data_IF_321418095339
#
_entry.id   IF_321418095339
#
_cell.length_a   1.000
_cell.length_b   1.000
_cell.length_c   1.000
_cell.angle_alpha   90.00
_cell.angle_beta   90.00
_cell.angle_gamma   90.00
#
_symmetry.space_group_name_H-M   'P 1'
#
loop_
_entity.id
_entity.type
_entity.pdbx_description
1 polymer ?
#
# COMPACT_ATOMS: atom_id res chain seq x y z
N UNK A 1 52.78 -41.02 22.00
CA UNK A 1 51.96 -42.10 20.74
C UNK A 1 50.74 -41.83 21.54
N UNK A 2 49.97 -41.42 20.61
CA UNK A 2 50.13 -40.65 19.13
C UNK A 2 48.58 -39.80 19.00
N UNK A 3 48.29 -38.92 18.09
CA UNK A 3 47.30 -38.15 17.53
C UNK A 3 46.55 -38.85 16.60
N UNK A 4 44.98 -38.38 17.10
CA UNK A 4 44.44 -38.26 15.75
C UNK A 4 43.11 -37.04 15.79
N UNK A 5 42.61 -35.97 15.67
CA UNK A 5 42.10 -35.64 14.91
C UNK A 5 40.95 -35.45 14.35
N UNK A 6 40.12 -34.29 13.99
CA UNK A 6 38.79 -34.13 13.54
C UNK A 6 38.09 -34.86 12.33
N UNK A 7 37.14 -35.50 12.73
CA UNK A 7 36.30 -35.42 11.48
C UNK A 7 34.90 -35.41 11.84
N UNK A 8 33.83 -34.86 11.37
CA UNK A 8 32.33 -34.95 10.95
C UNK A 8 31.15 -35.31 11.57
N UNK A 9 29.96 -34.56 12.54
CA UNK A 9 28.90 -34.49 12.61
C UNK A 9 28.22 -33.16 11.66
N UNK A 10 28.25 -33.17 10.24
CA UNK A 10 27.32 -32.22 9.43
C UNK A 10 25.83 -33.50 9.68
N UNK A 11 25.51 -32.47 10.42
CA UNK A 11 23.58 -32.50 10.66
C UNK A 11 23.46 -31.70 9.18
N UNK A 12 23.03 -32.59 8.55
CA UNK A 12 22.35 -31.69 7.13
C UNK A 12 20.60 -31.49 7.72
N UNK A 13 21.04 -29.94 7.63
CA UNK A 13 19.50 -29.42 8.15
C UNK A 13 18.90 -30.02 6.47
N UNK A 14 18.06 -29.93 6.04
CA UNK A 14 17.40 -30.00 4.83
C UNK A 14 17.34 -28.11 4.41
N UNK A 15 17.90 -27.93 3.43
CA UNK A 15 17.95 -26.70 2.81
C UNK A 15 16.36 -27.02 2.18
N UNK A 16 15.08 -26.14 3.11
CA UNK A 16 13.92 -25.52 2.47
C UNK A 16 14.33 -24.81 1.11
N UNK A 17 14.63 -25.14 -0.20
CA UNK A 17 14.26 -24.69 -1.41
C UNK A 17 13.17 -23.67 -1.40
N UNK A 18 13.42 -22.55 -0.69
CA UNK A 18 12.55 -21.28 -0.82
C UNK A 18 13.30 -20.94 -2.14
N UNK A 19 12.91 -20.93 -3.56
CA UNK A 19 12.95 -20.26 -4.43
C UNK A 19 11.98 -19.32 -4.52
N UNK A 20 12.84 -17.49 -4.45
CA UNK A 20 12.67 -16.27 -4.62
C UNK A 20 10.97 -16.44 -4.52
N UNK A 21 10.07 -16.05 -3.52
CA UNK A 21 8.76 -15.38 -3.92
C UNK A 21 9.36 -13.96 -3.63
N UNK A 22 8.63 -13.60 -5.29
CA UNK A 22 8.65 -11.87 -5.02
C UNK A 22 8.13 -11.55 -3.37
N UNK A 23 8.76 -10.57 -3.17
CA UNK A 23 8.71 -9.70 -2.01
C UNK A 23 7.46 -9.02 -2.23
N UNK A 24 6.32 -10.00 -2.89
CA UNK A 24 4.75 -9.44 -2.79
C UNK A 24 4.39 -8.80 -1.20
N UNK A 25 4.70 -7.43 -1.13
CA UNK A 25 4.18 -6.56 -0.13
C UNK A 25 3.04 -7.02 1.07
N UNK A 26 2.05 -7.93 0.59
CA UNK A 26 1.33 -8.88 1.18
C UNK A 26 1.57 -9.47 2.08
N UNK A 27 1.04 -9.41 3.90
CA UNK A 27 1.51 -10.54 4.50
C UNK A 27 0.97 -11.97 4.00
N UNK A 28 2.03 -12.82 3.77
CA UNK A 28 1.59 -14.52 3.55
C UNK A 28 0.79 -14.99 4.16
N UNK A 29 -0.25 -14.45 5.21
CA UNK A 29 -1.52 -14.83 5.54
C UNK A 29 -2.52 -13.97 5.28
N UNK A 30 -2.79 -13.19 4.46
CA UNK A 30 -3.68 -12.58 3.72
C UNK A 30 -3.56 -13.46 2.07
N UNK A 31 -2.83 -14.22 1.99
CA UNK A 31 -2.56 -14.42 0.45
C UNK A 31 -3.77 -15.42 0.04
N UNK A 32 -4.25 -16.73 0.72
CA UNK A 32 -5.45 -17.56 0.83
C UNK A 32 -6.68 -17.19 0.94
N UNK A 33 -6.75 -16.24 1.99
CA UNK A 33 -8.08 -15.54 2.66
C UNK A 33 -8.49 -14.38 1.10
N UNK A 34 -7.30 -13.54 0.47
CA UNK A 34 -8.07 -12.94 -0.52
C UNK A 34 -8.31 -13.89 -1.62
N UNK A 35 -7.40 -14.89 -1.86
CA UNK A 35 -7.85 -16.07 -3.40
C UNK A 35 -8.83 -16.63 -3.41
N UNK A 36 -9.39 -17.17 -2.06
CA UNK A 36 -10.65 -17.63 -1.73
C UNK A 36 -11.99 -16.19 -2.07
N UNK A 37 -11.44 -15.50 -1.48
CA UNK A 37 -12.94 -14.20 -1.90
C UNK A 37 -12.87 -13.78 -3.04
N UNK A 38 -11.54 -13.75 -3.58
CA UNK A 38 -11.67 -13.45 -5.16
C UNK A 38 -12.26 -14.47 -6.02
N UNK A 39 -12.09 -15.77 -5.84
CA UNK A 39 -12.99 -17.21 -6.31
C UNK A 39 -14.43 -17.06 -6.10
N UNK A 40 -14.46 -16.53 -5.03
CA UNK A 40 -16.10 -16.56 -4.30
C UNK A 40 -17.00 -15.44 -5.22
N UNK A 41 -16.59 -14.53 -6.05
CA UNK A 41 -17.15 -13.31 -6.57
C UNK A 41 -17.22 -13.23 -7.51
N UNK A 42 -18.41 -12.53 -8.59
CA UNK A 42 -18.57 -12.62 -9.57
C UNK A 42 -17.74 -12.00 -10.47
N UNK A 43 -16.80 -10.97 -10.18
CA UNK A 43 -15.76 -10.09 -10.54
C UNK A 43 -14.36 -10.86 -11.22
N UNK A 44 -14.59 -12.07 -10.38
CA UNK A 44 -13.17 -12.82 -10.64
C UNK A 44 -12.55 -12.76 -11.82
N UNK A 45 -13.07 -13.61 -13.29
CA UNK A 45 -12.46 -13.04 -14.32
C UNK A 45 -11.63 -11.87 -15.13
N UNK A 46 -12.56 -10.72 -14.62
CA UNK A 46 -12.41 -9.29 -14.42
C UNK A 46 -10.80 -8.85 -13.32
N UNK A 47 -10.63 -9.61 -12.29
CA UNK A 47 -9.85 -9.37 -11.40
C UNK A 47 -8.53 -9.97 -12.00
N UNK A 48 -8.55 -11.26 -12.57
CA UNK A 48 -8.04 -11.90 -12.77
C UNK A 48 -7.02 -11.00 -14.44
N UNK A 49 -8.03 -10.72 -15.17
CA UNK A 49 -7.69 -9.82 -16.23
C UNK A 49 -6.77 -8.45 -15.94
N UNK A 50 -7.45 -7.90 -14.72
CA UNK A 50 -6.37 -6.47 -14.04
C UNK A 50 -5.42 -7.07 -13.93
N UNK A 51 -4.78 -8.12 -12.85
CA UNK A 51 -3.78 -8.87 -12.80
C UNK A 51 -3.02 -9.14 -13.57
N UNK A 52 -2.96 -9.84 -14.45
CA UNK A 52 -2.43 -9.97 -16.11
C UNK A 52 -2.04 -8.89 -16.91
N UNK A 53 -2.85 -7.82 -16.79
CA UNK A 53 -2.04 -6.79 -17.47
C UNK A 53 -1.39 -5.75 -16.57
N UNK A 54 -1.44 -5.80 -15.19
CA UNK A 54 -0.84 -4.81 -14.38
C UNK A 54 0.96 -5.86 -14.34
N UNK A 55 1.18 -7.23 -14.30
CA UNK A 55 2.17 -8.13 -14.53
C UNK A 55 2.53 -7.82 -16.03
N UNK A 56 1.87 -7.82 -17.20
CA UNK A 56 2.78 -7.10 -18.24
C UNK A 56 3.15 -5.69 -18.18
N UNK A 57 2.26 -4.85 -17.97
CA UNK A 57 2.72 -3.51 -17.63
C UNK A 57 3.99 -3.32 -17.00
N UNK A 58 4.52 -3.91 -15.80
CA UNK A 58 5.26 -3.86 -15.25
C UNK A 58 6.50 -4.70 -16.00
N UNK A 59 6.69 -5.86 -16.76
CA UNK A 59 7.57 -6.49 -17.25
C UNK A 59 7.95 -5.68 -18.09
N UNK A 60 7.12 -5.11 -19.45
CA UNK A 60 7.41 -3.77 -20.11
C UNK A 60 8.08 -2.72 -19.81
N UNK A 61 7.79 -2.04 -17.81
CA UNK A 61 7.88 -1.10 -17.27
C UNK A 61 7.39 0.10 -18.53
N UNK A 62 5.94 -0.09 -18.44
CA UNK A 62 4.59 0.59 -18.64
C UNK A 62 3.99 1.32 -17.63
N UNK A 63 2.91 2.12 -17.71
CA UNK A 63 2.39 2.66 -17.30
C UNK A 63 0.86 1.86 -17.35
N UNK A 64 0.45 1.15 -15.76
CA UNK A 64 -0.41 0.21 -15.48
C UNK A 64 -1.82 0.91 -15.65
N UNK A 65 -1.25 1.86 -15.17
CA UNK A 65 -2.72 2.85 -15.33
C UNK A 65 -3.69 3.07 -16.85
N UNK A 66 -2.86 3.86 -17.42
CA UNK A 66 -3.10 3.80 -18.55
C UNK A 66 -3.29 2.63 -19.53
N UNK A 67 -2.18 1.61 -19.20
CA UNK A 67 -2.17 0.22 -20.27
C UNK A 67 -3.57 -0.62 -19.92
N UNK A 68 -3.68 -0.88 -18.66
CA UNK A 68 -4.72 -1.63 -17.93
C UNK A 68 -6.35 -0.67 -17.75
N UNK A 69 -6.15 0.73 -18.56
CA UNK A 69 -7.62 1.36 -18.22
C UNK A 69 -8.69 1.33 -18.60
N UNK A 70 -9.12 0.31 -19.94
CA UNK A 70 -9.91 -0.55 -20.14
C UNK A 70 -10.58 -1.24 -19.39
N UNK A 71 -9.32 -2.54 -18.92
CA UNK A 71 -9.85 -3.49 -17.65
C UNK A 71 -10.26 -2.94 -16.11
N UNK A 72 -9.87 -2.24 -15.72
CA UNK A 72 -9.79 -1.26 -14.80
C UNK A 72 -11.49 -0.80 -14.75
N UNK A 73 -12.31 -0.30 -15.80
CA UNK A 73 -13.61 0.41 -16.22
C UNK A 73 -13.84 -0.50 -15.77
N UNK A 74 -14.02 -1.98 -16.36
CA UNK A 74 -15.08 -2.72 -16.07
C UNK A 74 -14.83 -3.65 -14.57
N UNK A 75 -14.05 -3.75 -14.44
CA UNK A 75 -13.79 -4.28 -12.91
C UNK A 75 -14.45 -2.98 -11.69
N UNK A 76 -14.45 -1.78 -12.34
CA UNK A 76 -15.08 -0.66 -11.40
C UNK A 76 -16.65 -1.16 -11.60
N UNK A 77 -17.03 -0.89 -12.36
CA UNK A 77 -18.44 -1.65 -13.46
C UNK A 77 -19.13 -2.95 -12.56
N UNK A 78 -17.98 -3.92 -12.20
CA UNK A 78 -18.58 -5.11 -11.92
C UNK A 78 -18.77 -4.55 -9.80
N UNK A 79 -17.60 -4.09 -9.42
CA UNK A 79 -17.48 -3.96 -7.88
C UNK A 79 -18.94 -2.93 -7.92
N UNK A 80 -19.18 -2.10 -8.75
CA UNK A 80 -20.22 -1.11 -8.42
C UNK A 80 -21.85 -2.66 -8.22
N UNK A 81 -22.00 -3.45 -9.82
CA UNK A 81 -22.62 -4.05 -9.59
C UNK A 81 -23.17 -5.42 -8.45
N UNK A 82 -21.95 -5.56 -8.18
CA UNK A 82 -21.74 -6.63 -7.10
C UNK A 82 -21.40 -5.68 -5.38
N UNK A 83 -21.99 -4.99 -5.36
CA UNK A 83 -21.57 -3.46 -4.10
C UNK A 83 -21.42 -4.33 -2.40
N UNK A 84 -22.68 -5.07 -2.58
CA UNK A 84 -23.24 -6.15 -1.60
C UNK A 84 -21.87 -6.78 -1.26
N UNK A 85 -21.76 -7.64 -2.16
CA UNK A 85 -20.19 -8.35 -2.06
C UNK A 85 -18.80 -7.88 -1.54
N UNK A 86 -18.51 -6.39 -2.55
CA UNK A 86 -17.25 -6.26 -2.53
C UNK A 86 -17.41 -5.33 -1.48
N UNK A 87 -18.23 -4.20 -1.27
CA UNK A 87 -18.07 -3.10 -0.21
C UNK A 87 -17.71 -3.06 0.87
N UNK A 88 -18.08 -4.41 1.41
CA UNK A 88 -17.62 -5.31 3.15
C UNK A 88 -16.25 -4.97 3.39
N UNK A 89 -15.76 -5.43 2.25
CA UNK A 89 -13.85 -5.62 2.65
C UNK A 89 -13.51 -4.04 2.15
N UNK A 90 -14.41 -2.55 2.26
CA UNK A 90 -13.30 -1.52 1.97
C UNK A 90 -14.14 -0.89 2.89
N UNK A 91 -15.30 -0.88 4.17
CA UNK A 91 -15.27 0.04 5.09
C UNK A 91 -14.34 -0.13 6.06
N UNK A 92 -13.00 -0.72 6.16
CA UNK A 92 -12.10 -0.07 7.25
C UNK A 92 -11.13 0.87 6.01
N UNK A 93 -11.20 0.87 5.28
CA UNK A 93 -10.52 1.89 4.50
C UNK A 93 -10.15 3.14 5.22
N UNK A 94 -11.14 4.04 5.17
CA UNK A 94 -11.59 5.20 5.59
C UNK A 94 -11.08 5.36 7.35
N UNK A 95 -11.54 5.05 8.38
CA UNK A 95 -10.83 5.02 9.68
C UNK A 95 -9.83 4.52 10.04
N UNK A 96 -8.99 3.25 8.73
CA UNK A 96 -7.76 3.62 9.04
C UNK A 96 -7.01 4.75 8.43
N UNK A 97 -7.73 5.28 7.54
CA UNK A 97 -6.72 6.29 7.02
C UNK A 97 -7.08 8.00 7.71
N UNK A 98 -7.89 7.61 8.63
CA UNK A 98 -8.16 8.32 9.73
C UNK A 98 -7.03 8.47 10.82
N UNK A 99 -7.31 7.18 11.23
CA UNK A 99 -5.98 6.54 12.11
C UNK A 99 -4.38 6.88 11.71
N UNK A 100 -4.58 6.79 10.55
CA UNK A 100 -2.89 7.15 10.01
C UNK A 100 -2.46 8.51 10.07
N UNK A 101 -3.83 9.34 9.38
CA UNK A 101 -3.32 11.05 9.65
C UNK A 101 -3.38 11.72 10.73
N UNK A 102 -4.06 10.67 11.97
CA UNK A 102 -4.09 11.35 13.44
C UNK A 102 -2.57 10.96 13.98
N UNK A 103 -2.41 9.75 13.65
CA UNK A 103 -0.35 9.54 14.14
C UNK A 103 0.07 10.89 13.24
N UNK A 104 -0.12 11.27 11.77
CA UNK A 104 0.73 11.79 11.49
C UNK A 104 0.41 13.31 11.86
N UNK A 105 -0.76 14.07 11.97
CA UNK A 105 -0.81 15.43 12.66
C UNK A 105 -0.35 15.17 13.97
N UNK A 106 -0.05 13.99 14.84
CA UNK A 106 0.45 14.18 16.12
C UNK A 106 2.02 14.44 16.16
N UNK A 107 2.64 13.82 14.88
CA UNK A 107 4.38 14.13 14.83
C UNK A 107 4.64 15.82 14.50
N UNK A 108 3.12 16.65 14.08
CA UNK A 108 3.90 17.56 13.63
C UNK A 108 2.82 19.05 14.34
N UNK A 109 2.99 18.81 16.18
CA UNK A 109 2.23 19.53 16.80
C UNK A 109 2.16 20.84 16.89
N UNK A 110 1.17 22.49 16.91
CA UNK A 110 1.19 23.47 16.95
C UNK A 110 2.20 23.96 17.48
N UNK A 111 2.87 25.47 17.21
CA UNK A 111 4.10 25.58 17.52
C UNK A 111 3.57 26.95 18.55
N UNK A 112 4.20 26.43 19.88
CA UNK A 112 3.78 27.22 21.10
C UNK A 112 3.31 28.63 20.86
N UNK A 113 2.13 28.99 21.31
CA UNK A 113 2.02 30.51 21.29
C UNK A 113 0.91 30.91 20.22
N UNK A 114 0.68 29.91 19.41
CA UNK A 114 -0.90 30.02 18.56
C UNK A 114 -1.90 29.33 18.93
N UNK A 115 -2.73 29.67 19.16
CA UNK A 115 -3.69 28.95 19.33
C UNK A 115 -4.62 28.30 18.60
N UNK A 116 -4.42 28.63 17.49
CA UNK A 116 -4.86 28.01 16.29
C UNK A 116 -4.42 26.55 15.66
N UNK A 117 -5.15 25.89 16.17
CA UNK A 117 -5.48 24.62 15.69
C UNK A 117 -5.65 23.69 14.16
N UNK A 118 -6.35 24.87 13.84
CA UNK A 118 -6.19 24.72 12.00
C UNK A 118 -5.56 23.54 11.61
N UNK A 119 -6.49 23.11 10.64
CA UNK A 119 -5.66 21.88 9.97
C UNK A 119 -4.38 22.22 9.10
N UNK A 120 -4.97 23.13 8.44
CA UNK A 120 -4.30 24.01 7.41
C UNK A 120 -2.43 24.71 8.42
N UNK A 121 -2.44 24.75 9.28
CA UNK A 121 -0.96 24.85 9.89
C UNK A 121 -0.21 23.59 10.41
N UNK A 122 -0.78 22.33 10.36
CA UNK A 122 -0.25 20.56 10.06
C UNK A 122 -0.05 20.47 8.93
N UNK A 123 -1.17 20.80 8.15
CA UNK A 123 -0.66 20.49 6.63
C UNK A 123 0.22 21.27 6.01
N UNK A 124 0.68 22.47 6.73
CA UNK A 124 1.69 23.09 6.32
C UNK A 124 2.99 22.27 6.73
N UNK A 125 3.15 21.95 7.66
CA UNK A 125 4.38 21.88 8.76
C UNK A 125 4.86 20.26 7.87
N UNK A 126 3.93 19.87 7.32
CA UNK A 126 3.95 18.48 6.97
C UNK A 126 4.47 18.51 5.45
N UNK A 127 3.93 19.68 4.57
CA UNK A 127 4.75 20.18 3.69
C UNK A 127 5.75 20.13 4.08
N UNK A 128 6.46 21.46 4.89
CA UNK A 128 7.85 22.09 5.14
C UNK A 128 8.82 20.90 5.50
N UNK A 129 8.24 19.39 5.91
CA UNK A 129 9.39 18.74 6.37
C UNK A 129 8.98 17.52 4.97
N UNK A 130 7.91 17.30 3.96
CA UNK A 130 7.91 16.38 2.62
C UNK A 130 9.25 17.46 1.95
N UNK A 131 9.20 18.67 1.97
CA UNK A 131 10.16 19.66 1.16
C UNK A 131 11.31 19.43 1.32
N UNK A 132 11.87 19.46 2.73
CA UNK A 132 13.15 19.27 3.81
C UNK A 132 14.05 18.17 3.14
N UNK A 133 13.25 16.95 2.51
CA UNK A 133 14.17 15.72 2.38
C UNK A 133 14.66 15.66 0.62
N UNK A 134 14.95 14.20 0.50
CA UNK A 134 15.22 13.90 -0.71
C UNK A 134 14.32 13.56 -1.55
N UNK A 135 13.02 13.42 -1.13
CA UNK A 135 11.93 13.23 -2.11
C UNK A 135 11.14 14.40 -2.90
N UNK A 136 11.09 15.53 -2.46
CA UNK A 136 10.65 16.92 -2.54
C UNK A 136 10.09 16.73 -3.91
N UNK A 137 10.87 16.43 -4.92
CA UNK A 137 10.32 16.43 -6.49
C UNK A 137 8.81 15.69 -6.43
N UNK A 138 9.48 14.67 -6.11
CA UNK A 138 7.70 13.40 -5.86
C UNK A 138 6.91 14.08 -5.02
N UNK A 139 7.08 14.88 -4.06
CA UNK A 139 6.02 15.10 -2.81
C UNK A 139 5.65 16.27 -3.56
N UNK A 140 6.10 16.70 -4.58
CA UNK A 140 5.42 18.26 -5.18
C UNK A 140 4.61 17.85 -6.37
N UNK A 141 5.71 16.71 -7.14
CA UNK A 141 4.39 16.03 -8.03
C UNK A 141 2.84 15.57 -7.63
N UNK A 142 3.01 14.58 -6.50
CA UNK A 142 1.84 14.59 -5.78
C UNK A 142 0.95 15.29 -5.12
N UNK A 143 1.37 16.22 -4.87
CA UNK A 143 0.82 16.95 -4.32
C UNK A 143 0.23 17.87 -5.31
N UNK A 144 0.82 18.37 -6.67
CA UNK A 144 0.17 18.92 -7.79
C UNK A 144 -1.40 18.00 -8.21
N UNK A 145 -0.87 16.73 -8.60
CA UNK A 145 -2.06 16.07 -9.18
C UNK A 145 -2.96 15.27 -8.13
N UNK A 146 -2.55 15.10 -7.04
CA UNK A 146 -3.40 15.40 -6.09
C UNK A 146 -4.95 15.89 -5.11
N UNK A 147 -4.51 17.20 -5.35
CA UNK A 147 -4.75 18.23 -4.00
C UNK A 147 -5.10 19.48 -4.59
N UNK A 148 -4.24 19.78 -5.77
CA UNK A 148 -4.17 21.02 -6.45
C UNK A 148 -5.13 21.34 -7.97
N UNK A 149 -4.91 20.23 -8.25
CA UNK A 149 -5.26 20.17 -10.00
C UNK A 149 -7.00 19.04 -9.73
N UNK A 150 -7.77 19.69 -9.20
CA UNK A 150 -9.21 18.82 -9.49
C UNK A 150 -9.94 19.31 -10.11
N UNK A 151 -9.62 19.05 -11.45
CA UNK A 151 -10.14 19.26 -12.61
C UNK A 151 -11.73 18.14 -12.43
N UNK A 152 -12.86 19.10 -13.31
CA UNK A 152 -14.00 18.19 -13.59
C UNK A 152 -13.63 16.25 -13.88
N UNK A 153 -12.60 16.01 -14.51
CA UNK A 153 -12.02 14.92 -15.14
C UNK A 153 -10.75 14.38 -14.08
N UNK A 154 -11.50 14.36 -12.38
CA UNK A 154 -10.30 14.08 -11.90
C UNK A 154 -9.75 12.88 -11.73
N UNK A 155 -8.55 11.86 -12.49
CA UNK A 155 -8.30 10.48 -12.54
C UNK A 155 -7.59 10.82 -11.72
N UNK A 156 -8.47 9.92 -10.34
CA UNK A 156 -8.16 9.53 -9.35
C UNK A 156 -6.64 8.28 -9.32
N UNK A 157 -6.41 7.67 -10.67
CA UNK A 157 -6.00 6.96 -10.71
C UNK A 157 -4.75 7.88 -11.24
N UNK A 158 -4.31 8.88 -11.46
CA UNK A 158 -2.90 10.01 -11.57
C UNK A 158 -3.06 9.84 -9.76
N UNK A 159 -3.41 9.69 -9.16
CA UNK A 159 -2.89 10.55 -7.97
C UNK A 159 -2.28 9.56 -7.26
N UNK A 160 -3.26 8.09 -7.14
CA UNK A 160 -2.41 6.60 -6.64
C UNK A 160 -1.42 6.36 -7.08
N UNK A 161 -0.99 6.90 -8.43
CA UNK A 161 0.16 6.41 -9.09
C UNK A 161 1.05 7.65 -8.23
N UNK A 162 1.20 8.39 -8.36
CA UNK A 162 1.82 9.99 -7.86
C UNK A 162 2.46 9.55 -6.19
N UNK A 163 1.36 9.49 -5.64
CA UNK A 163 1.83 8.78 -4.38
C UNK A 163 2.61 7.64 -3.76
N UNK A 164 2.33 6.47 -4.77
CA UNK A 164 3.31 5.15 -4.49
C UNK A 164 4.41 5.42 -5.56
N UNK A 165 4.61 6.62 -6.21
CA UNK A 165 6.12 6.87 -6.50
C UNK A 165 6.49 7.56 -5.20
N UNK A 166 5.90 8.34 -4.39
CA UNK A 166 6.60 9.20 -3.47
C UNK A 166 6.92 7.95 -2.27
N UNK A 167 6.09 7.06 -2.13
CA UNK A 167 6.22 6.33 -1.25
C UNK A 167 7.36 5.13 -1.35
N UNK A 168 7.46 4.91 -2.36
CA UNK A 168 8.87 4.44 -3.21
C UNK A 168 9.95 4.86 -2.45
N UNK A 169 10.28 6.79 -3.00
CA UNK A 169 10.77 7.34 -2.57
C UNK A 169 11.23 6.97 -1.08
N UNK A 170 10.52 7.50 -0.69
CA UNK A 170 10.34 7.92 1.11
C UNK A 170 11.08 6.23 1.61
N UNK A 171 10.76 5.16 0.88
CA UNK A 171 11.03 3.99 1.77
C UNK A 171 12.70 4.01 1.30
N UNK A 172 13.42 4.20 0.14
CA UNK A 172 15.12 4.74 -0.15
C UNK A 172 15.43 5.37 0.49
N UNK A 173 15.06 6.31 1.34
CA UNK A 173 15.18 7.69 1.68
C UNK A 173 14.78 7.33 3.19
N UNK A 174 14.35 6.24 3.25
CA UNK A 174 13.89 5.99 4.90
C UNK A 174 14.31 6.17 6.37
N UNK A 175 15.76 6.85 6.18
CA UNK A 175 16.20 7.48 7.77
C UNK A 175 15.66 8.86 8.32
N UNK A 176 15.56 9.15 7.16
CA UNK A 176 14.74 10.88 7.17
C UNK A 176 13.13 10.64 7.09
N UNK A 177 12.56 10.18 6.48
CA UNK A 177 10.83 9.63 6.32
C UNK A 177 10.54 8.76 7.50
N UNK A 178 11.20 8.50 8.18
CA UNK A 178 10.71 7.14 9.87
C UNK A 178 9.83 7.63 10.62
N UNK A 179 9.52 9.22 10.50
CA UNK A 179 8.65 9.65 11.28
C UNK A 179 6.99 9.07 10.33
N UNK A 180 6.79 9.73 8.78
CA UNK A 180 5.65 9.34 8.54
C UNK A 180 5.52 7.90 7.71
N UNK A 181 6.67 7.21 7.72
CA UNK A 181 6.73 5.96 7.25
C UNK A 181 6.24 5.09 8.46
N UNK A 182 6.17 5.10 9.61
CA UNK A 182 5.75 4.49 10.86
C UNK A 182 4.52 4.67 10.87
N UNK A 183 3.96 6.03 10.76
CA UNK A 183 2.23 6.20 10.77
C UNK A 183 1.23 5.23 9.38
N UNK A 184 2.14 5.22 8.49
CA UNK A 184 1.58 4.95 7.42
C UNK A 184 1.51 3.19 7.60
N UNK A 185 3.04 2.50 7.91
CA UNK A 185 3.20 1.25 8.34
C UNK A 185 2.06 0.85 9.22
N UNK A 186 2.06 1.67 10.12
CA UNK A 186 0.81 1.59 11.44
C UNK A 186 -0.34 1.30 10.64
N UNK A 187 -1.10 2.26 10.03
CA UNK A 187 -2.18 1.78 9.25
C UNK A 187 -2.25 0.65 8.46
N UNK A 188 -1.32 -0.02 7.59
CA UNK A 188 -1.58 -0.56 6.84
C UNK A 188 -1.16 -2.24 7.46
N UNK A 189 -0.46 -2.32 8.80
CA UNK A 189 -0.53 -3.52 9.80
C UNK A 189 -1.99 -3.27 10.13
N UNK A 190 -2.99 -2.05 10.66
CA UNK A 190 -4.44 -2.14 11.12
C UNK A 190 -5.27 -2.60 9.99
N UNK A 191 -4.98 -2.14 8.38
CA UNK A 191 -6.02 -2.47 7.64
C UNK A 191 -6.28 -3.79 7.16
N UNK A 192 -4.50 -4.49 6.93
CA UNK A 192 -4.43 -5.84 7.13
C UNK A 192 -4.85 -6.50 7.80
N UNK A 193 -4.73 -6.64 8.89
CA UNK A 193 -5.64 -7.40 10.27
C UNK A 193 -6.95 -6.94 9.95
N UNK A 194 -7.34 -6.10 9.76
CA UNK A 194 -9.42 -5.98 9.75
C UNK A 194 -9.57 -6.31 8.35
N UNK A 195 -9.05 -6.34 7.38
CA UNK A 195 -9.39 -7.04 6.12
C UNK A 195 -9.39 -8.80 6.34
N UNK A 196 -8.07 -9.36 7.14
CA UNK A 196 -8.24 -10.60 7.30
C UNK A 196 -9.26 -11.23 8.21
N UNK A 197 -9.46 -10.42 9.21
CA UNK A 197 -10.85 -10.80 9.99
C UNK A 197 -11.75 -10.48 9.33
N UNK A 198 -12.35 -9.93 7.94
CA UNK A 198 -13.80 -10.11 7.64
C UNK A 198 -13.61 -11.35 6.77
N UNK A 199 -12.28 -11.17 5.89
CA UNK A 199 -12.07 -12.59 5.18
C UNK A 199 -12.07 -13.99 5.53
N UNK A 200 -12.19 -13.79 7.30
CA UNK A 200 -12.18 -15.49 7.64
C UNK A 200 -13.52 -15.10 8.11
N UNK A 201 -14.12 -14.22 8.41
CA UNK A 201 -15.60 -14.17 9.06
C UNK A 201 -17.06 -14.72 8.05
N UNK A 202 -16.78 -14.91 6.80
CA UNK A 202 -17.61 -15.14 5.85
C UNK A 202 -18.27 -16.39 5.52
N UNK A 203 -17.91 -17.24 6.47
CA UNK A 203 -18.30 -18.61 6.26
C UNK A 203 -19.32 -19.07 7.61
N UNK A 204 -20.68 -18.78 7.30
CA UNK A 204 -21.74 -19.35 7.68
C UNK A 204 -22.88 -20.05 6.74
#
# INVERSE_FOLDING_TARGET
>A
MGIMSSTDRKTENPKSNSRNEPDDGWLPALREPVKAFTEGGECKDLIIDYIACKNEAEEKNEDSFTKCKHVREMLDKCYDAHSDYYSPIYEDVEPVVDSMLTEIKALFPPKQGREDDDDDFVEARVCEFMVGGDCKEAFMTALQECLVDKTEDDDSSKCVRDLMMLKKCMDAHSDYYQPILGAVNSGYQLYQSLLLSKLKGGGD
#
